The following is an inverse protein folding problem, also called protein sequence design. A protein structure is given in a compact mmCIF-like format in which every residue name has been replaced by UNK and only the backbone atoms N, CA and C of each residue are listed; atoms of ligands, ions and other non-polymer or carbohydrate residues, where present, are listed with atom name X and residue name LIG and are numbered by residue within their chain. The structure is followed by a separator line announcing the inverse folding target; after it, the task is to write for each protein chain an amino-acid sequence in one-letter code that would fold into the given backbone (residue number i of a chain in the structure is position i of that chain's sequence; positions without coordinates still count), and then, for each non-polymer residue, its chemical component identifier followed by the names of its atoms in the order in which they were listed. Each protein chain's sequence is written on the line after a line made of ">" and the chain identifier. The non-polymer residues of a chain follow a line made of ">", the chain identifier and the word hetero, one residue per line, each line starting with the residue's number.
data_IF_110914375018
#
_entry.id   IF_110914375018
#
_cell.length_a   1.000
_cell.length_b   1.000
_cell.length_c   1.000
_cell.angle_alpha   90.00
_cell.angle_beta   90.00
_cell.angle_gamma   90.00
#
_symmetry.space_group_name_H-M   'P 1'
#
loop_
_entity.id
_entity.type
_entity.pdbx_description
1 polymer ?
#
# COMPACT_ATOMS: atom_id res chain seq x y z
N UNK A 1 -1.29 -5.57 25.67
CA UNK A 1 0.04 -4.82 25.65
C UNK A 1 0.11 -5.07 24.16
N UNK A 2 -0.18 -6.28 23.44
CA UNK A 2 -0.12 -6.68 21.80
C UNK A 2 -1.32 -5.51 21.15
N UNK A 3 -2.24 -5.13 21.63
CA UNK A 3 -3.13 -4.55 20.72
C UNK A 3 -2.21 -2.43 20.87
N UNK A 4 -1.58 -2.59 21.16
CA UNK A 4 -0.91 -1.15 21.54
C UNK A 4 0.38 -1.21 20.32
N UNK A 5 1.08 -2.44 20.34
CA UNK A 5 2.08 -3.03 19.64
C UNK A 5 1.44 -2.66 18.16
N UNK A 6 -0.07 -3.83 17.63
CA UNK A 6 -0.35 -3.50 16.65
C UNK A 6 -1.16 -2.46 16.30
N UNK A 7 -1.30 -1.27 17.22
CA UNK A 7 -2.12 0.10 16.64
C UNK A 7 -1.21 0.61 16.19
N UNK A 8 0.03 0.91 16.42
CA UNK A 8 1.67 1.46 15.91
C UNK A 8 2.07 0.85 15.28
N UNK A 9 1.72 -0.18 14.97
CA UNK A 9 2.30 -1.01 13.58
C UNK A 9 1.54 -0.54 12.81
N UNK A 10 -0.14 -0.33 12.27
CA UNK A 10 -0.57 -0.21 11.59
C UNK A 10 -0.65 1.81 11.50
N UNK A 11 -0.15 2.17 12.37
CA UNK A 11 -0.26 3.79 12.14
C UNK A 11 0.87 4.00 11.27
N UNK A 12 2.03 3.51 11.90
CA UNK A 12 3.47 3.47 10.46
C UNK A 12 3.06 3.22 9.39
N UNK A 13 2.51 1.60 9.14
CA UNK A 13 2.08 1.31 7.82
C UNK A 13 1.14 2.23 6.88
N UNK A 14 0.34 3.38 7.82
CA UNK A 14 -0.67 3.73 6.91
C UNK A 14 0.24 5.40 6.66
N UNK A 15 0.87 6.01 7.11
CA UNK A 15 2.28 6.90 7.08
C UNK A 15 2.77 6.72 5.85
N UNK A 16 3.76 5.36 5.70
CA UNK A 16 4.29 4.59 5.08
C UNK A 16 3.69 4.48 3.94
N UNK A 17 2.32 3.78 3.94
CA UNK A 17 1.24 3.50 2.47
C UNK A 17 1.09 4.58 1.83
N UNK A 18 0.89 6.31 2.53
CA UNK A 18 0.79 7.44 2.12
C UNK A 18 1.52 8.20 1.13
N UNK A 19 3.09 7.83 1.87
CA UNK A 19 3.80 8.64 1.35
C UNK A 19 4.21 7.72 0.14
N UNK A 20 4.03 6.23 0.08
CA UNK A 20 4.41 5.38 -1.16
C UNK A 20 3.31 5.97 -2.47
N UNK A 21 1.61 5.92 -2.49
CA UNK A 21 1.10 6.10 -3.01
C UNK A 21 1.73 7.68 -3.19
N UNK A 22 1.91 8.85 -2.79
CA UNK A 22 2.30 9.81 -3.27
C UNK A 22 3.64 9.88 -4.46
N UNK A 23 4.39 9.30 -4.04
CA UNK A 23 5.62 9.12 -4.88
C UNK A 23 5.16 8.44 -5.68
N UNK A 24 4.26 7.18 -5.98
CA UNK A 24 3.95 6.72 -7.00
C UNK A 24 3.23 6.78 -8.20
N UNK A 25 2.21 7.88 -7.44
CA UNK A 25 1.60 9.38 -8.48
C UNK A 25 2.09 10.14 -8.91
N UNK A 26 3.31 10.63 -8.32
CA UNK A 26 4.83 11.82 -9.22
C UNK A 26 5.28 10.91 -10.21
N UNK A 27 5.86 9.76 -9.80
CA UNK A 27 6.80 9.04 -10.56
C UNK A 27 6.05 8.65 -12.17
N UNK A 28 4.78 8.20 -11.63
CA UNK A 28 3.78 7.83 -13.00
C UNK A 28 3.42 9.36 -13.84
N UNK A 29 3.23 10.26 -13.59
CA UNK A 29 2.95 11.64 -14.05
C UNK A 29 3.86 12.17 -14.41
N UNK A 30 4.83 11.71 -14.19
CA UNK A 30 6.85 11.71 -14.93
C UNK A 30 6.50 11.36 -16.14
N UNK A 31 6.88 9.86 -16.51
CA UNK A 31 6.70 8.84 -16.76
C UNK A 31 5.52 9.16 -18.11
N UNK A 32 4.43 9.32 -17.42
CA UNK A 32 3.57 9.66 -19.03
C UNK A 32 3.74 10.44 -19.66
N UNK A 33 4.29 11.69 -19.51
CA UNK A 33 5.17 12.50 -20.34
C UNK A 33 6.22 12.08 -21.08
N UNK A 34 6.91 10.93 -20.92
CA UNK A 34 8.69 11.11 -21.81
C UNK A 34 8.04 9.85 -22.38
N UNK A 35 7.49 9.67 -23.14
CA UNK A 35 6.70 8.85 -24.27
C UNK A 35 6.67 7.48 -23.71
N UNK A 36 6.26 7.07 -25.35
CA UNK A 36 5.09 5.61 -24.79
C UNK A 36 6.31 4.44 -24.36
N UNK A 37 7.27 4.75 -24.43
CA UNK A 37 8.08 3.13 -24.02
C UNK A 37 8.10 3.27 -22.73
N UNK A 38 8.31 4.37 -21.87
CA UNK A 38 8.72 4.85 -20.74
C UNK A 38 7.49 4.69 -19.79
N UNK A 39 6.40 5.12 -20.14
CA UNK A 39 5.04 4.81 -19.85
C UNK A 39 4.70 3.43 -19.75
N UNK A 40 5.29 2.46 -20.47
CA UNK A 40 4.56 1.44 -20.62
C UNK A 40 5.42 0.30 -19.56
N UNK A 41 6.58 0.44 -20.21
CA UNK A 41 7.83 -0.83 -19.82
C UNK A 41 8.56 -0.47 -17.87
N UNK A 42 8.58 0.64 -17.83
CA UNK A 42 9.24 1.62 -16.74
C UNK A 42 7.98 1.60 -15.63
N UNK A 43 6.84 2.25 -16.48
CA UNK A 43 5.74 1.95 -14.83
C UNK A 43 4.85 0.67 -14.61
N UNK A 44 5.48 -0.54 -15.92
CA UNK A 44 4.94 -2.05 -14.64
C UNK A 44 6.04 -2.38 -13.54
N UNK A 45 7.49 -1.91 -14.36
CA UNK A 45 8.27 -2.19 -12.92
C UNK A 45 7.90 -1.42 -11.77
N UNK A 46 7.63 -0.11 -11.78
CA UNK A 46 6.99 0.76 -10.72
C UNK A 46 5.79 0.37 -9.85
N UNK A 47 5.00 -0.20 -10.85
CA UNK A 47 4.01 -0.42 -9.95
C UNK A 47 4.28 -1.95 -9.31
N UNK A 48 5.12 -2.78 -10.26
CA UNK A 48 5.98 -4.09 -9.44
C UNK A 48 6.31 -3.57 -7.59
N UNK A 49 7.16 -2.74 -7.92
CA UNK A 49 8.19 -2.06 -6.49
C UNK A 49 6.99 -1.55 -5.55
N UNK A 50 6.08 -1.02 -6.24
CA UNK A 50 5.31 -0.54 -5.27
C UNK A 50 3.75 -1.77 -4.59
N UNK A 51 3.76 -2.43 -5.44
CA UNK A 51 2.64 -3.39 -5.09
C UNK A 51 3.62 -3.83 -3.75
N UNK A 52 5.03 -4.65 -3.91
CA UNK A 52 6.04 -5.09 -3.14
C UNK A 52 5.96 -4.71 -1.73
N UNK A 53 6.27 -3.25 -1.71
CA UNK A 53 5.88 -2.29 -0.80
C UNK A 53 4.42 -2.13 -0.31
N UNK A 54 3.49 -2.56 -0.12
CA UNK A 54 2.21 -2.45 0.16
C UNK A 54 2.16 -3.40 0.76
N UNK A 55 2.31 -4.45 0.54
CA UNK A 55 2.26 -6.10 0.76
C UNK A 55 3.69 -6.55 1.57
N UNK A 56 4.41 -6.03 1.94
CA UNK A 56 5.36 -5.71 2.62
C UNK A 56 5.06 -5.76 4.15
N UNK A 57 4.36 -4.69 4.70
CA UNK A 57 4.20 -4.19 6.03
C UNK A 57 2.92 -5.36 6.52
N UNK A 58 2.54 -6.46 5.81
CA UNK A 58 1.68 -7.23 5.93
C UNK A 58 2.29 -8.55 6.28
N UNK A 59 2.84 -9.06 6.12
CA UNK A 59 4.22 -9.85 6.60
C UNK A 59 4.91 -9.54 7.66
N UNK A 60 5.09 -8.17 8.03
CA UNK A 60 6.17 -8.40 9.41
C UNK A 60 5.52 -8.59 10.49
N UNK A 61 4.20 -8.43 10.49
CA UNK A 61 3.80 -9.31 12.30
C UNK A 61 3.43 -10.67 12.21
N UNK A 62 3.83 -11.13 11.39
CA UNK A 62 4.06 -12.82 11.17
C UNK A 62 5.07 -13.29 11.38
N UNK A 63 6.45 -12.41 11.32
CA UNK A 63 7.76 -12.75 11.53
C UNK A 63 8.52 -12.10 13.01
N UNK A 64 7.60 -11.01 13.62
CA UNK A 64 8.02 -9.92 14.29
C UNK A 64 7.49 -10.77 15.62
N UNK A 65 6.40 -11.55 16.29
CA UNK A 65 5.60 -11.78 17.24
C UNK A 65 5.79 -13.26 17.50
N UNK A 66 6.42 -13.65 18.14
CA UNK A 66 6.24 -15.24 18.23
C UNK A 66 4.82 -15.87 18.91
N UNK A 67 4.84 -14.54 19.97
CA UNK A 67 3.46 -14.98 20.80
C UNK A 67 2.46 -14.71 20.26
N UNK A 68 2.29 -13.61 18.77
CA UNK A 68 1.26 -13.52 17.86
C UNK A 68 0.95 -14.70 16.78
N UNK A 69 1.81 -15.08 16.63
CA UNK A 69 1.98 -16.14 15.80
C UNK A 69 1.49 -17.49 16.66
N UNK A 70 1.45 -17.40 17.76
CA UNK A 70 0.53 -18.59 18.76
C UNK A 70 -0.64 -17.98 18.43
N UNK A 71 -1.31 -17.11 18.85
CA UNK A 71 -2.83 -16.37 19.43
C UNK A 71 -3.23 -16.79 17.66
N UNK A 72 -2.76 -16.10 16.89
CA UNK A 72 -3.22 -16.60 15.41
C UNK A 72 -3.46 -17.50 15.11
N UNK A 73 -3.11 -18.88 15.31
CA UNK A 73 -3.63 -19.94 15.00
C UNK A 73 -4.54 -20.35 15.90
N UNK A 74 -4.64 -19.79 16.71
CA UNK A 74 -6.22 -20.35 17.67
C UNK A 74 -7.40 -19.44 17.68
N UNK A 75 -7.63 -18.21 16.82
CA UNK A 75 -8.56 -17.10 17.08
C UNK A 75 -8.87 -16.35 15.51
N UNK A 76 -9.48 -17.24 14.91
CA UNK A 76 -10.30 -16.64 13.85
C UNK A 76 -10.48 -14.96 14.20
N UNK A 77 -11.07 -14.53 15.46
CA UNK A 77 -11.38 -12.84 15.62
C UNK A 77 -10.24 -12.02 15.16
N UNK A 78 -8.67 -12.50 15.40
CA UNK A 78 -7.59 -11.88 15.47
C UNK A 78 -7.11 -11.75 14.22
N UNK A 79 -7.17 -12.64 13.24
CA UNK A 79 -6.86 -12.99 12.02
C UNK A 79 -7.85 -11.84 10.96
N UNK A 80 -9.49 -11.33 11.65
CA UNK A 80 -10.49 -10.78 10.62
C UNK A 80 -10.10 -9.52 11.35
N UNK A 81 -9.23 -8.85 12.60
CA UNK A 81 -9.19 -8.03 13.20
C UNK A 81 -7.89 -7.91 12.14
N UNK A 82 -6.71 -7.93 12.24
CA UNK A 82 -5.49 -7.93 11.37
C UNK A 82 -6.03 -7.39 10.11
N UNK A 83 -6.56 -8.14 9.33
CA UNK A 83 -7.14 -7.96 7.74
C UNK A 83 -8.06 -6.37 7.70
N UNK A 84 -9.21 -6.45 8.34
CA UNK A 84 -9.80 -4.89 9.02
C UNK A 84 -9.04 -3.85 9.14
N UNK A 85 -7.36 -4.26 10.00
CA UNK A 85 -6.37 -3.19 10.52
C UNK A 85 -5.93 -2.61 9.19
N UNK A 86 -5.46 -3.48 8.31
CA UNK A 86 -4.94 -3.50 6.94
C UNK A 86 -6.11 -2.67 5.86
N UNK A 87 -6.56 -2.93 5.78
CA UNK A 87 -7.47 -2.43 4.61
C UNK A 87 -7.69 -0.99 5.14
N UNK A 88 -7.83 -1.09 6.69
CA UNK A 88 -8.09 0.64 7.10
C UNK A 88 -7.01 1.35 6.61
N UNK A 89 -5.72 0.84 7.09
CA UNK A 89 -4.30 1.13 6.63
C UNK A 89 -4.31 1.93 5.09
N UNK A 90 -4.51 1.23 4.07
CA UNK A 90 -4.66 1.45 2.79
C UNK A 90 -5.67 2.98 2.09
N UNK A 91 -6.71 2.83 3.14
CA UNK A 91 -7.86 3.38 2.74
C UNK A 91 -7.22 4.82 2.78
N UNK A 92 -6.41 5.79 3.25
CA UNK A 92 -6.17 7.34 3.72
C UNK A 92 -5.42 7.49 1.87
N UNK A 93 -4.26 6.20 1.89
CA UNK A 93 -3.76 6.47 0.75
C UNK A 93 -4.34 6.45 -0.41
N UNK A 94 -5.03 5.62 -0.74
CA UNK A 94 -6.00 5.21 -1.68
C UNK A 94 -6.60 6.43 -2.02
N UNK A 95 -7.20 6.86 -1.09
CA UNK A 95 -8.33 8.10 -1.43
C UNK A 95 -7.81 9.45 -1.90
N UNK A 96 -6.51 9.55 -1.18
CA UNK A 96 -5.60 10.28 -1.54
C UNK A 96 -5.33 10.34 -3.05
N UNK A 97 -4.72 9.40 -3.16
CA UNK A 97 -4.25 9.56 -4.86
C UNK A 97 -5.28 9.44 -6.18
N UNK A 98 -6.52 9.16 -5.52
CA UNK A 98 -7.81 9.01 -5.61
C UNK A 98 -8.31 10.11 -6.40
N UNK A 99 -7.68 11.43 -5.27
CA UNK A 99 -7.94 12.38 -5.78
C UNK A 99 -7.23 13.71 -5.88
N UNK A 100 -6.49 13.54 -5.90
CA UNK A 100 -4.70 14.11 -6.33
C UNK A 100 -4.08 13.54 -7.66
N UNK A 101 -4.12 12.72 -7.76
CA UNK A 101 -3.62 11.84 -9.04
C UNK A 101 -4.41 10.95 -10.15
N UNK A 102 -5.40 10.42 -9.89
CA UNK A 102 -6.02 9.53 -10.83
C UNK A 102 -6.33 10.52 -12.28
N UNK A 103 -6.92 11.55 -11.89
CA UNK A 103 -7.78 12.51 -12.95
C UNK A 103 -6.71 12.51 -14.35
N UNK A 104 -5.31 13.23 -13.49
CA UNK A 104 -4.29 13.48 -14.78
C UNK A 104 -3.84 12.25 -14.98
N UNK A 105 -3.42 10.98 -14.58
CA UNK A 105 -2.99 9.80 -14.71
C UNK A 105 -3.78 9.59 -16.13
N UNK A 106 -5.09 9.85 -15.83
CA UNK A 106 -5.94 8.87 -16.82
C UNK A 106 -6.05 10.01 -18.01
N UNK A 107 -5.72 11.38 -17.81
CA UNK A 107 -5.51 11.88 -19.21
C UNK A 107 -4.11 11.60 -20.11
N UNK A 108 -2.97 11.29 -19.09
CA UNK A 108 -1.86 10.75 -19.35
C UNK A 108 -2.10 9.36 -20.03
N UNK A 109 -3.24 9.09 -20.13
CA UNK A 109 -3.73 7.80 -21.10
C UNK A 109 -3.00 6.21 -19.75
N UNK A 110 -2.98 6.76 -18.58
CA UNK A 110 -3.24 5.46 -17.28
C UNK A 110 -4.61 5.23 -16.72
N UNK A 111 -4.70 3.79 -16.69
CA UNK A 111 -6.15 3.47 -16.19
C UNK A 111 -7.25 4.26 -17.02
N UNK A 112 -6.95 4.35 -18.33
CA UNK A 112 -8.16 4.20 -19.34
C UNK A 112 -8.59 2.78 -18.97
N UNK A 113 -10.14 2.45 -19.12
CA UNK A 113 -11.00 1.84 -19.46
C UNK A 113 -11.09 1.42 -21.39
#
# INVERSE_FOLDING_TARGET
>A
MIYWILFLHFSICTILIFIGCYIYGIVLKYLGKKGFFFKHIISALVYLIFAIYIVLPLLLPFTLIEDLHLKLKNEILINVFLFLGYILCLFPGILFFKNKFLKDLKKLGYFVK
#
